data_IF_347698025123
#
_entry.id   IF_347698025123
#
_cell.length_a   1.000
_cell.length_b   1.000
_cell.length_c   1.000
_cell.angle_alpha   90.00
_cell.angle_beta   90.00
_cell.angle_gamma   90.00
#
_symmetry.space_group_name_H-M   'P 1'
#
loop_
_entity.id
_entity.type
_entity.pdbx_description
1 polymer ?
#
# COMPACT_ATOMS: atom_id res chain seq x y z
N UNK A 1 -17.65 -37.28 10.16
CA UNK A 1 -18.10 -35.93 9.25
C UNK A 1 -17.23 -34.69 10.42
N UNK A 2 -16.50 -33.88 9.34
CA UNK A 2 -15.67 -33.07 9.87
C UNK A 2 -16.43 -31.25 10.23
N UNK A 3 -16.90 -30.96 11.12
CA UNK A 3 -17.78 -29.72 11.86
C UNK A 3 -16.99 -28.78 11.18
N UNK A 4 -17.27 -27.81 9.76
CA UNK A 4 -17.10 -26.92 9.75
C UNK A 4 -16.71 -26.21 10.18
N UNK A 5 -15.82 -25.81 10.83
CA UNK A 5 -15.72 -23.94 11.96
C UNK A 5 -15.86 -22.87 10.53
N UNK A 6 -17.07 -22.59 10.23
CA UNK A 6 -16.80 -20.89 9.76
C UNK A 6 -16.66 -19.81 10.65
N UNK A 7 -16.02 -19.21 10.29
CA UNK A 7 -15.26 -17.66 11.10
C UNK A 7 -15.75 -16.56 10.84
N UNK A 8 -16.45 -16.03 11.33
CA UNK A 8 -17.18 -14.69 11.08
C UNK A 8 -16.31 -13.39 10.89
N UNK A 9 -16.55 -12.40 11.10
CA UNK A 9 -15.47 -11.25 10.41
C UNK A 9 -16.22 -10.31 9.77
N UNK A 10 -15.84 -8.74 10.07
CA UNK A 10 -16.61 -7.58 9.01
C UNK A 10 -16.20 -7.73 8.29
N UNK A 11 -14.91 -7.47 7.84
CA UNK A 11 -14.29 -7.31 6.21
C UNK A 11 -13.16 -8.63 6.19
N UNK A 12 -13.31 -9.08 4.83
CA UNK A 12 -12.31 -10.35 4.24
C UNK A 12 -11.59 -9.38 2.87
N UNK A 13 -10.29 -9.13 3.06
CA UNK A 13 -9.41 -8.68 2.23
C UNK A 13 -8.65 -10.19 1.32
N UNK A 14 -8.91 -10.04 -0.03
CA UNK A 14 -8.18 -11.14 -0.64
C UNK A 14 -7.24 -10.48 -1.37
N UNK A 15 -6.07 -10.55 -1.41
CA UNK A 15 -4.87 -10.36 -1.59
C UNK A 15 -4.42 -9.30 -0.40
N UNK A 16 -2.76 -9.91 -0.07
CA UNK A 16 -3.05 -8.93 1.16
C UNK A 16 -1.01 -8.35 0.86
N UNK A 17 -0.87 -8.07 -0.33
CA UNK A 17 0.23 -7.14 -0.94
C UNK A 17 0.30 -6.24 -0.33
N UNK A 18 0.67 -4.78 -1.36
CA UNK A 18 0.68 -3.47 -0.66
C UNK A 18 -0.74 -2.52 -0.61
N UNK A 19 -1.00 -2.96 -1.10
CA UNK A 19 -2.74 -2.13 -1.61
C UNK A 19 -3.59 -3.15 -0.24
N UNK A 20 -3.82 -4.42 -0.30
CA UNK A 20 -4.50 -5.06 1.07
C UNK A 20 -3.97 -4.78 1.80
N UNK A 21 -2.53 -5.06 2.67
CA UNK A 21 -2.32 -4.66 3.85
C UNK A 21 -2.60 -3.42 4.36
N UNK A 22 -2.22 -2.52 3.84
CA UNK A 22 -2.59 -0.66 3.93
C UNK A 22 -4.19 -1.13 4.05
N UNK A 23 -5.46 -1.28 3.20
CA UNK A 23 -6.83 -1.30 3.95
C UNK A 23 -6.82 -2.15 5.29
N UNK A 24 -6.49 -3.54 5.09
CA UNK A 24 -6.68 -4.09 6.67
C UNK A 24 -5.86 -2.89 7.73
N UNK A 25 -4.92 -2.48 7.74
CA UNK A 25 -4.15 -1.69 8.67
C UNK A 25 -5.22 -0.49 8.79
N UNK A 26 -5.43 0.46 7.83
CA UNK A 26 -6.40 1.27 8.27
C UNK A 26 -7.80 0.92 8.83
N UNK A 27 -8.92 0.09 7.97
CA UNK A 27 -9.66 -0.52 8.78
C UNK A 27 -9.50 -1.42 9.84
N UNK A 28 -8.51 -2.30 10.62
CA UNK A 28 -8.54 -2.70 11.79
C UNK A 28 -8.09 -1.68 12.86
N UNK A 29 -7.17 -0.30 12.24
CA UNK A 29 -7.26 0.84 13.16
C UNK A 29 -8.71 1.40 13.12
N UNK A 30 -9.42 1.32 12.68
CA UNK A 30 -10.93 2.00 12.60
C UNK A 30 -11.45 1.13 13.65
N UNK A 31 -11.05 -0.20 14.12
CA UNK A 31 -12.04 -1.12 14.82
C UNK A 31 -12.92 -2.36 14.35
N UNK A 32 -12.77 -2.25 12.82
CA UNK A 32 -13.33 -3.34 12.09
C UNK A 32 -12.55 -5.06 12.16
N UNK A 33 -13.30 -5.91 12.22
CA UNK A 33 -12.73 -7.68 12.60
C UNK A 33 -12.17 -7.97 11.24
N UNK A 34 -11.09 -7.84 11.03
CA UNK A 34 -10.61 -8.47 9.44
C UNK A 34 -10.02 -9.37 9.15
N UNK A 35 -10.10 -10.47 8.49
CA UNK A 35 -9.87 -11.26 7.67
C UNK A 35 -9.03 -11.06 6.22
N UNK A 36 -6.28 -11.42 6.33
CA UNK A 36 -6.88 -11.17 5.51
C UNK A 36 -6.34 -12.75 4.43
N UNK A 37 -6.91 -13.12 3.13
CA UNK A 37 -6.69 -14.15 2.75
C UNK A 37 -5.22 -13.55 2.16
N UNK A 38 -4.02 -14.34 1.43
CA UNK A 38 -3.51 -14.10 0.43
C UNK A 38 -3.12 -15.61 0.03
N UNK A 39 -2.32 -16.37 -1.40
CA UNK A 39 -2.05 -17.25 -1.50
C UNK A 39 -0.52 -17.76 -1.60
N UNK A 40 0.05 -16.41 -0.89
CA UNK A 40 1.79 -16.42 -0.45
C UNK A 40 1.57 -15.64 0.82
N UNK A 41 2.96 -15.77 1.43
CA UNK A 41 3.29 -15.31 2.75
C UNK A 41 3.69 -14.37 2.64
N UNK A 42 3.09 -12.95 3.76
CA UNK A 42 3.92 -11.35 3.45
C UNK A 42 5.23 -11.03 2.81
N UNK A 43 4.92 -10.14 2.05
CA UNK A 43 6.20 -9.38 0.84
C UNK A 43 7.16 -10.38 0.25
N UNK A 44 6.29 -11.30 0.08
CA UNK A 44 7.13 -12.38 -1.16
C UNK A 44 6.77 -11.40 -2.78
N UNK A 45 7.71 -12.14 -3.56
CA UNK A 45 8.53 -11.99 -5.02
C UNK A 45 7.42 -12.36 -6.12
N UNK A 46 6.29 -12.82 -5.92
CA UNK A 46 5.28 -13.39 -6.69
C UNK A 46 4.01 -12.15 -7.47
N UNK A 47 4.44 -11.56 -6.98
CA UNK A 47 3.19 -10.18 -6.74
C UNK A 47 4.01 -9.20 -7.43
N UNK A 48 3.66 -7.73 -7.44
CA UNK A 48 3.67 -6.36 -8.04
C UNK A 48 4.38 -5.75 -6.83
N UNK A 49 4.69 -5.79 -5.78
CA UNK A 49 5.34 -5.16 -4.53
C UNK A 49 6.80 -5.66 -4.33
N UNK A 50 6.92 -6.81 -4.95
CA UNK A 50 9.00 -7.00 -4.76
C UNK A 50 9.68 -6.13 -5.44
N UNK A 51 11.17 -6.36 -4.76
CA UNK A 51 12.24 -5.18 -5.35
C UNK A 51 12.68 -4.31 -4.07
N UNK A 52 13.32 -3.86 -3.73
CA UNK A 52 13.75 -2.70 -2.33
C UNK A 52 12.89 -1.67 -2.60
N UNK A 53 12.59 -1.18 -3.61
CA UNK A 53 12.03 0.31 -3.56
C UNK A 53 10.99 0.84 -4.41
N UNK A 54 10.49 1.63 -4.38
CA UNK A 54 9.67 2.25 -5.51
C UNK A 54 9.82 3.90 -4.93
N UNK A 55 9.81 4.53 -6.33
CA UNK A 55 9.32 6.20 -6.74
C UNK A 55 7.84 6.38 -6.22
N UNK A 56 7.90 7.52 -5.96
CA UNK A 56 6.79 8.18 -5.09
C UNK A 56 6.85 9.70 -6.29
N UNK A 57 6.11 10.26 -6.76
CA UNK A 57 6.52 12.05 -7.35
C UNK A 57 4.55 12.51 -7.14
N UNK A 58 4.82 13.47 -7.30
CA UNK A 58 4.01 15.10 -8.01
C UNK A 58 3.87 15.20 -8.71
N UNK A 59 4.31 15.15 -9.53
CA UNK A 59 4.96 15.33 -11.20
C UNK A 59 4.36 14.33 -12.03
N UNK A 60 2.98 14.43 -12.03
CA UNK A 60 2.30 13.06 -12.76
C UNK A 60 1.01 13.64 -13.65
N UNK A 61 1.10 13.40 -15.31
CA UNK A 61 0.95 13.40 -16.36
C UNK A 61 -0.33 12.66 -16.90
N UNK A 62 -0.33 11.63 -15.89
CA UNK A 62 -1.68 10.85 -16.58
C UNK A 62 -3.08 11.25 -16.14
N UNK A 63 -2.87 11.99 -15.09
CA UNK A 63 -4.72 12.85 -14.66
C UNK A 63 -4.12 13.52 -13.33
N UNK A 64 -4.29 14.81 -13.29
CA UNK A 64 -4.80 15.62 -12.35
C UNK A 64 -5.09 15.17 -11.05
N UNK A 65 -6.19 14.62 -11.10
CA UNK A 65 -7.04 13.89 -9.95
C UNK A 65 -5.91 13.41 -9.16
N UNK A 66 -4.73 12.41 -9.54
CA UNK A 66 -4.08 11.72 -9.08
C UNK A 66 -3.22 12.88 -7.86
N UNK A 67 -3.12 14.01 -7.99
CA UNK A 67 -1.96 15.23 -7.36
C UNK A 67 -2.55 15.13 -5.89
N UNK A 68 -4.08 15.28 -5.49
CA UNK A 68 -4.79 15.24 -4.49
C UNK A 68 -4.39 13.80 -3.67
N UNK A 69 -4.71 12.79 -4.09
CA UNK A 69 -4.46 11.09 -3.79
C UNK A 69 -2.80 11.34 -3.39
N UNK A 70 -1.50 11.54 -4.07
CA UNK A 70 -0.38 11.85 -4.28
C UNK A 70 -0.30 12.65 -2.93
N UNK A 71 -0.84 13.75 -2.56
CA UNK A 71 -0.08 14.02 -1.86
C UNK A 71 -0.92 13.79 0.03
N UNK A 72 -1.99 13.41 -0.36
CA UNK A 72 -2.69 12.67 1.10
C UNK A 72 -1.60 11.62 1.03
N UNK A 73 -0.77 10.80 -0.17
CA UNK A 73 0.21 9.18 0.59
C UNK A 73 1.48 9.65 0.83
N UNK A 74 1.69 11.16 0.53
CA UNK A 74 2.99 11.77 1.57
C UNK A 74 2.67 11.65 2.95
N UNK A 75 1.62 12.34 3.34
CA UNK A 75 1.11 12.54 4.97
C UNK A 75 1.16 10.82 4.96
N UNK A 76 0.70 10.33 4.51
CA UNK A 76 0.46 8.80 5.07
C UNK A 76 1.91 8.06 4.90
N UNK A 77 2.94 8.58 4.70
CA UNK A 77 4.33 7.91 4.75
C UNK A 77 5.03 8.47 5.91
N UNK A 78 4.50 9.73 6.04
CA UNK A 78 4.82 9.87 7.63
C UNK A 78 4.39 9.16 8.83
N UNK A 79 3.27 9.32 8.49
CA UNK A 79 2.00 8.64 9.88
C UNK A 79 2.63 7.19 9.85
N UNK A 80 2.86 6.56 8.51
CA UNK A 80 3.44 5.29 8.77
C UNK A 80 5.21 4.69 9.33
N UNK A 81 6.02 5.88 8.88
CA UNK A 81 7.46 6.06 9.84
C UNK A 81 7.00 6.01 11.00
N UNK A 82 6.26 6.94 11.73
CA UNK A 82 6.61 7.14 13.16
C UNK A 82 5.48 6.30 13.98
N UNK A 83 4.05 5.73 13.04
CA UNK A 83 4.03 4.33 14.01
C UNK A 83 4.77 2.97 13.82
N UNK A 84 5.59 3.12 12.81
CA UNK A 84 6.31 1.93 12.63
C UNK A 84 7.95 1.90 13.67
N UNK A 85 7.95 2.94 13.56
CA UNK A 85 9.45 3.34 14.29
C UNK A 85 10.46 2.56 13.24
N UNK A 86 10.60 3.07 11.80
CA UNK A 86 10.94 2.79 10.62
C UNK A 86 11.28 3.37 9.72
N UNK A 87 12.43 4.00 9.51
CA UNK A 87 12.97 4.93 8.30
C UNK A 87 12.11 4.07 6.49
N UNK A 88 10.88 4.74 6.23
CA UNK A 88 10.33 4.22 4.95
C UNK A 88 10.40 4.67 3.75
N UNK A 89 10.58 6.24 3.88
CA UNK A 89 10.54 7.07 2.52
C UNK A 89 12.03 8.02 2.64
N UNK A 90 12.39 8.00 1.77
CA UNK A 90 14.23 8.86 1.17
C UNK A 90 14.02 9.66 0.27
N UNK A 91 13.72 11.31 0.66
CA UNK A 91 13.44 12.40 -0.04
C UNK A 91 14.88 11.75 -1.14
N UNK A 92 14.60 11.39 -2.13
CA UNK A 92 15.79 11.34 -2.98
C UNK A 92 15.59 12.01 -4.62
N UNK A 93 14.68 12.99 -4.59
CA UNK A 93 14.27 13.96 -5.71
C UNK A 93 13.87 13.01 -6.86
N UNK A 94 13.20 13.90 -7.66
CA UNK A 94 12.97 12.87 -9.27
C UNK A 94 13.36 13.74 -10.38
N UNK A 95 14.28 13.38 -11.31
CA UNK A 95 14.73 14.03 -12.51
C UNK A 95 13.69 13.23 -13.86
N UNK A 96 12.89 13.98 -14.53
CA UNK A 96 12.24 13.45 -15.53
C UNK A 96 12.28 14.99 -16.46
N UNK A 97 13.34 14.09 -17.63
CA UNK A 97 13.81 14.69 -19.00
C UNK A 97 13.35 13.86 -19.89
N UNK A 98 13.16 14.40 -21.31
CA UNK A 98 13.19 13.89 -22.50
C UNK A 98 13.09 15.10 -23.50
N UNK A 99 13.08 14.88 -24.78
CA UNK A 99 13.02 15.90 -25.96
C UNK A 99 12.09 16.95 -25.87
N UNK A 100 11.81 17.99 -26.28
CA UNK A 100 10.24 19.25 -26.53
C UNK A 100 9.52 17.79 -27.26
N UNK A 101 9.80 17.38 -27.85
CA UNK A 101 8.84 16.54 -29.43
C UNK A 101 8.49 15.40 -28.65
N UNK A 102 8.77 14.59 -27.49
CA UNK A 102 8.58 13.02 -27.08
C UNK A 102 9.15 12.11 -27.59
#
# INVERSE_FOLDING_TARGET
MSDSVTKHTDVIVIGTGAVGSAAMYYLARNGFDVIGLDRFPAAHDKGSSHGQTRIIRLAYFEHPNYVPLLKRSYELWEELEEVSGSDLYTESGLIQVGPPDG
#
